data_IF_430795959397
#
_entry.id   IF_430795959397
#
_cell.length_a   1.000
_cell.length_b   1.000
_cell.length_c   1.000
_cell.angle_alpha   90.00
_cell.angle_beta   90.00
_cell.angle_gamma   90.00
#
_symmetry.space_group_name_H-M   'P 1'
#
loop_
_entity.id
_entity.type
_entity.pdbx_description
1 polymer ?
#
# COMPACT_ATOMS: atom_id res chain seq x y z
N UNK A 1 -18.87 9.15 13.65
CA UNK A 1 -17.42 8.45 13.99
C UNK A 1 -16.65 10.10 13.62
N UNK A 2 -15.82 10.78 14.03
CA UNK A 2 -14.79 12.07 13.38
C UNK A 2 -13.70 11.54 12.59
N UNK A 3 -14.46 12.03 11.74
CA UNK A 3 -13.14 11.79 10.03
C UNK A 3 -12.32 12.85 10.15
N UNK A 4 -12.25 13.48 10.93
CA UNK A 4 -11.14 14.74 11.63
C UNK A 4 -9.67 14.07 11.57
N UNK A 5 -9.81 13.31 12.99
CA UNK A 5 -8.61 12.25 13.25
C UNK A 5 -8.04 11.71 12.77
N UNK A 6 -6.80 11.59 12.58
CA UNK A 6 -5.79 11.03 12.11
C UNK A 6 -5.95 9.74 11.48
N UNK A 7 -6.12 9.10 10.15
CA UNK A 7 -5.74 7.55 9.45
C UNK A 7 -4.18 6.92 10.32
N UNK A 8 -4.35 5.86 10.71
CA UNK A 8 -4.06 5.06 11.18
C UNK A 8 -3.09 4.20 10.17
N UNK A 9 -2.04 4.14 10.32
CA UNK A 9 -1.49 2.75 9.01
C UNK A 9 0.09 2.26 9.82
N UNK A 10 -0.23 0.85 9.53
CA UNK A 10 0.76 -0.08 10.21
C UNK A 10 1.52 -0.57 9.02
N UNK A 11 2.62 -0.86 8.79
CA UNK A 11 3.10 -1.46 7.76
C UNK A 11 4.81 -0.84 7.13
N UNK A 12 6.01 -1.08 5.87
CA UNK A 12 6.86 -1.02 5.79
C UNK A 12 6.91 0.49 5.02
N UNK A 13 8.32 0.60 5.44
CA UNK A 13 8.68 2.10 5.13
C UNK A 13 9.86 1.68 4.54
N UNK A 14 10.58 1.76 3.34
CA UNK A 14 11.76 1.13 2.89
C UNK A 14 12.51 1.95 1.82
N UNK A 15 13.74 1.94 1.94
CA UNK A 15 14.72 3.03 0.71
C UNK A 15 14.85 2.24 -0.26
N UNK A 16 14.35 2.29 -1.27
CA UNK A 16 13.92 1.37 -2.62
C UNK A 16 15.32 2.23 -3.28
N UNK A 17 15.73 1.59 -4.22
CA UNK A 17 16.69 1.84 -5.69
C UNK A 17 16.15 1.25 -6.74
N UNK A 18 15.41 2.16 -8.04
CA UNK A 18 14.92 1.74 -8.69
C UNK A 18 15.52 2.25 -10.02
N UNK A 19 15.60 0.89 -11.08
CA UNK A 19 16.56 0.98 -12.13
C UNK A 19 15.78 0.89 -13.46
N UNK A 20 15.66 1.53 -14.27
CA UNK A 20 14.42 1.34 -15.51
C UNK A 20 15.66 0.85 -16.62
N UNK A 21 14.90 0.22 -16.94
CA UNK A 21 15.32 -0.95 -18.39
C UNK A 21 14.54 -0.60 -19.16
N UNK A 22 15.01 -0.63 -20.74
CA UNK A 22 14.31 -0.95 -22.00
C UNK A 22 13.30 -2.31 -21.43
N UNK A 23 13.65 -3.23 -21.40
CA UNK A 23 12.78 -4.70 -21.34
C UNK A 23 13.68 -5.13 -19.64
N UNK A 24 12.73 -6.11 -18.88
CA UNK A 24 12.55 -6.63 -17.96
C UNK A 24 14.13 -8.06 -17.96
N UNK A 25 15.08 -8.19 -17.14
CA UNK A 25 16.44 -9.39 -17.74
C UNK A 25 15.62 -10.89 -18.04
N UNK A 26 16.05 -11.22 -18.73
CA UNK A 26 15.87 -12.84 -19.14
C UNK A 26 16.30 -13.54 -18.15
N UNK A 27 16.12 -15.10 -17.80
CA UNK A 27 16.86 -15.51 -16.39
C UNK A 27 17.87 -16.19 -17.15
N UNK A 28 18.99 -15.29 -17.67
CA UNK A 28 20.38 -16.15 -18.56
C UNK A 28 21.34 -15.08 -18.08
N UNK A 29 22.68 -15.55 -18.13
CA UNK A 29 23.27 -14.20 -17.70
C UNK A 29 24.01 -13.50 -19.03
N UNK A 30 23.47 -11.99 -18.47
CA UNK A 30 24.08 -11.10 -19.45
C UNK A 30 24.14 -9.47 -18.77
N UNK A 31 24.66 -8.77 -19.29
CA UNK A 31 25.09 -7.58 -19.23
C UNK A 31 24.38 -6.31 -19.62
N UNK A 32 23.03 -5.31 -19.32
CA UNK A 32 22.53 -4.85 -19.20
C UNK A 32 22.58 -3.07 -19.10
N UNK A 33 22.39 -2.46 -19.40
CA UNK A 33 23.04 -1.07 -19.41
C UNK A 33 21.13 -0.58 -18.88
N UNK A 34 21.42 0.30 -17.55
CA UNK A 34 19.96 1.21 -17.42
C UNK A 34 19.84 2.41 -18.18
N UNK A 35 19.19 2.90 -18.66
CA UNK A 35 18.27 3.88 -18.83
C UNK A 35 18.65 4.92 -18.01
N UNK A 36 18.06 4.84 -17.04
CA UNK A 36 18.21 5.81 -15.60
C UNK A 36 18.15 4.78 -14.46
N UNK A 37 18.58 5.59 -13.57
CA UNK A 37 18.12 5.03 -12.21
C UNK A 37 18.01 6.03 -10.80
N UNK A 38 17.48 5.68 -10.05
CA UNK A 38 17.13 6.90 -8.41
C UNK A 38 16.49 5.85 -7.52
N UNK A 39 17.23 6.58 -6.40
CA UNK A 39 16.79 5.65 -4.97
C UNK A 39 15.49 7.07 -4.75
N UNK A 40 14.47 6.04 -3.79
CA UNK A 40 13.49 6.79 -3.33
C UNK A 40 13.16 6.31 -2.24
N UNK A 41 11.94 7.09 -1.46
CA UNK A 41 11.24 6.54 -0.35
C UNK A 41 10.27 5.57 -0.79
N UNK A 42 9.72 3.90 -0.25
CA UNK A 42 9.19 2.99 -0.89
C UNK A 42 8.64 2.42 0.79
N UNK A 43 8.00 1.47 0.24
CA UNK A 43 7.05 0.61 1.19
C UNK A 43 5.90 1.40 0.55
N UNK A 44 4.64 -0.04 0.98
CA UNK A 44 3.74 0.39 0.29
C UNK A 44 2.60 0.92 1.57
N UNK A 45 3.11 1.03 2.54
CA UNK A 45 2.53 1.87 3.88
C UNK A 45 3.24 3.65 3.62
N UNK A 46 4.15 3.53 3.36
CA UNK A 46 5.01 4.44 3.31
C UNK A 46 4.51 5.33 2.01
N UNK A 47 3.90 4.94 0.69
CA UNK A 47 3.65 5.22 -0.09
C UNK A 47 1.81 5.79 -0.34
N UNK A 48 1.00 4.74 0.69
CA UNK A 48 -0.19 5.33 1.21
C UNK A 48 -0.34 6.26 2.20
N UNK A 49 0.90 6.41 3.04
CA UNK A 49 0.87 7.84 3.78
C UNK A 49 0.87 8.78 3.36
N UNK A 50 1.75 8.77 2.28
CA UNK A 50 2.08 10.07 1.09
C UNK A 50 0.78 10.34 0.89
N UNK A 51 0.34 9.95 0.15
CA UNK A 51 -1.08 10.09 -0.62
C UNK A 51 -2.01 10.48 0.05
N UNK A 52 -2.39 9.88 1.27
CA UNK A 52 -2.78 10.31 1.85
C UNK A 52 -2.62 12.27 2.41
N UNK A 53 -1.40 12.37 3.06
CA UNK A 53 -1.30 13.19 3.24
C UNK A 53 -1.33 14.67 1.77
N UNK A 54 -1.56 13.75 0.72
CA UNK A 54 -1.16 14.49 -0.65
C UNK A 54 -3.06 15.25 -0.51
N UNK A 55 -3.53 14.38 -0.35
CA UNK A 55 -5.35 14.50 -0.24
C UNK A 55 -5.99 15.48 1.37
N UNK A 56 -4.97 15.42 1.92
CA UNK A 56 -5.14 16.20 3.27
C UNK A 56 -5.25 15.78 4.56
N UNK A 57 -5.39 14.44 4.26
CA UNK A 57 -5.51 13.59 5.43
C UNK A 57 -4.23 14.00 6.34
N UNK A 58 -4.85 13.82 7.77
CA UNK A 58 -3.82 13.40 8.96
C UNK A 58 -3.45 12.05 9.00
N UNK A 59 -2.34 11.97 9.09
CA UNK A 59 -1.51 10.53 9.40
C UNK A 59 -0.92 9.96 10.03
N UNK A 60 -0.87 9.01 10.83
CA UNK A 60 0.39 8.45 11.86
C UNK A 60 0.55 7.19 10.74
N UNK A 61 1.91 6.71 10.58
CA UNK A 61 2.35 5.64 10.45
C UNK A 61 3.23 5.09 11.39
N UNK A 62 3.08 3.58 11.64
CA UNK A 62 3.79 2.86 12.54
C UNK A 62 4.29 2.09 11.73
N UNK A 63 5.92 1.83 11.68
CA UNK A 63 6.73 1.47 10.62
C UNK A 63 7.74 0.46 11.91
N UNK A 64 8.86 -0.23 10.95
CA UNK A 64 10.27 -0.51 11.80
C UNK A 64 11.50 -0.16 10.69
N UNK A 65 12.15 0.87 11.40
CA UNK A 65 13.86 1.34 11.04
C UNK A 65 14.57 0.75 11.57
N UNK A 66 15.57 0.56 10.64
CA UNK A 66 16.90 0.14 11.66
C UNK A 66 17.58 1.52 11.94
N UNK A 67 18.98 1.37 11.76
CA UNK A 67 19.94 2.18 12.33
C UNK A 67 21.37 2.48 11.69
N UNK A 68 20.96 2.36 10.29
CA UNK A 68 21.59 2.62 9.11
C UNK A 68 20.98 3.71 8.28
N UNK A 69 22.10 3.98 7.19
CA UNK A 69 22.03 5.03 6.28
C UNK A 69 20.76 5.17 5.59
N UNK A 70 19.80 4.81 5.52
CA UNK A 70 18.33 4.77 4.81
C UNK A 70 17.45 5.32 6.06
N UNK A 71 17.54 4.86 6.89
CA UNK A 71 16.55 5.25 7.93
C UNK A 71 16.19 6.53 8.22
N UNK A 72 17.29 7.23 8.32
CA UNK A 72 16.78 9.00 8.10
C UNK A 72 16.61 9.62 7.05
N UNK A 73 16.99 8.71 6.19
CA UNK A 73 16.38 9.29 4.37
C UNK A 73 14.94 8.87 4.61
N UNK A 74 14.47 7.31 4.71
CA UNK A 74 13.07 7.52 4.87
C UNK A 74 12.25 8.45 5.99
N UNK A 75 12.83 8.62 6.94
CA UNK A 75 12.39 9.44 8.06
C UNK A 75 12.08 10.69 7.95
N UNK A 76 12.88 11.29 7.19
CA UNK A 76 13.44 13.26 6.52
C UNK A 76 12.13 13.57 5.31
N UNK A 77 12.02 12.09 4.44
CA UNK A 77 10.70 12.77 3.30
C UNK A 77 9.41 12.22 4.08
N UNK A 78 9.29 11.46 4.88
CA UNK A 78 8.17 10.85 5.29
C UNK A 78 7.49 12.67 6.28
N UNK A 79 8.58 12.94 7.26
CA UNK A 79 8.08 14.18 8.34
C UNK A 79 8.17 15.40 7.30
N UNK A 80 8.70 15.63 5.71
CA UNK A 80 8.56 16.67 5.13
C UNK A 80 7.70 16.76 4.94
N UNK A 81 6.66 15.64 4.37
CA UNK A 81 4.60 15.32 3.64
C UNK A 81 4.22 15.78 5.19
N UNK A 82 4.65 15.79 6.08
CA UNK A 82 4.11 16.14 7.70
C UNK A 82 3.36 14.59 7.96
N UNK A 83 4.30 13.11 7.91
CA UNK A 83 3.61 12.17 8.29
C UNK A 83 3.85 11.88 9.92
N UNK A 84 2.88 11.67 11.09
CA UNK A 84 3.41 11.51 12.36
C UNK A 84 3.93 10.29 12.13
N UNK A 85 5.17 9.80 12.51
CA UNK A 85 5.95 8.76 12.84
C UNK A 85 5.84 8.04 13.88
N UNK A 86 5.83 6.85 13.93
CA UNK A 86 5.79 5.85 15.55
C UNK A 86 7.04 4.77 14.69
N UNK A 87 8.51 5.13 14.90
CA UNK A 87 9.06 4.29 14.53
C UNK A 87 9.49 3.36 16.07
N UNK A 88 9.62 1.98 14.99
CA UNK A 88 10.18 1.06 16.38
C UNK A 88 11.39 0.23 15.51
N UNK A 89 12.66 0.35 16.34
CA UNK A 89 13.81 -0.20 15.97
C UNK A 89 13.66 -1.38 15.71
N UNK A 90 14.19 -1.54 14.33
CA UNK A 90 14.26 -2.90 13.83
C UNK A 90 15.49 -3.67 15.11
N UNK A 91 15.40 -5.31 15.17
CA UNK A 91 15.88 -5.57 16.14
C UNK A 91 17.55 -6.02 14.84
N UNK A 92 17.33 -6.22 13.93
CA UNK A 92 18.73 -6.49 13.28
C UNK A 92 19.91 -5.54 13.07
N UNK A 93 19.13 -3.88 13.26
CA UNK A 93 19.34 -2.44 12.98
C UNK A 93 19.19 -2.23 11.54
N UNK A 94 18.86 -2.79 10.48
CA UNK A 94 18.39 -2.92 9.26
C UNK A 94 17.21 -2.10 9.28
N UNK A 95 17.10 -1.34 7.71
CA UNK A 95 15.88 -0.55 7.22
C UNK A 95 15.71 -1.44 6.32
N UNK A 96 14.33 -1.79 5.72
CA UNK A 96 13.71 -2.10 4.88
C UNK A 96 14.71 -1.61 3.39
N UNK A 97 14.33 -2.80 2.06
CA UNK A 97 15.39 -2.26 1.20
C UNK A 97 15.29 -3.00 0.07
N UNK A 98 14.34 -2.17 -1.04
CA UNK A 98 14.06 -3.03 -2.48
C UNK A 98 14.97 -2.83 -3.72
N UNK A 99 15.66 -3.42 -4.50
CA UNK A 99 15.83 -3.04 -5.76
C UNK A 99 14.56 -3.58 -6.40
N UNK A 100 14.02 -2.38 -7.13
CA UNK A 100 13.11 -2.52 -8.41
C UNK A 100 13.38 -2.50 -9.71
N UNK A 101 13.59 -3.20 -11.01
CA UNK A 101 13.96 -3.27 -12.39
C UNK A 101 12.23 -2.99 -12.77
N UNK A 102 12.41 -1.93 -13.15
CA UNK A 102 11.16 -0.92 -14.32
C UNK A 102 11.50 -1.52 -15.79
N UNK A 103 11.04 -2.17 -16.09
CA UNK A 103 10.46 -2.68 -17.80
C UNK A 103 9.91 -0.92 -18.39
N UNK A 104 10.69 -1.01 -19.51
CA UNK A 104 9.90 -0.39 -20.42
C UNK A 104 8.20 0.18 -20.67
N UNK A 105 7.88 -1.36 -20.90
CA UNK A 105 6.52 -1.61 -21.16
C UNK A 105 5.44 -1.19 -19.93
N UNK A 106 6.22 -1.07 -18.69
CA UNK A 106 5.43 -0.89 -16.96
C UNK A 106 5.28 -2.16 -16.50
N UNK A 107 6.22 -2.87 -16.88
CA UNK A 107 6.24 -4.64 -16.10
C UNK A 107 7.15 -4.03 -15.06
N UNK A 108 7.40 -4.48 -13.48
CA UNK A 108 8.22 -4.43 -12.53
C UNK A 108 8.22 -6.20 -12.07
N UNK A 109 9.92 -5.55 -11.57
CA UNK A 109 10.36 -6.57 -11.07
C UNK A 109 10.91 -6.12 -9.49
N UNK A 110 10.31 -6.57 -8.19
CA UNK A 110 10.72 -5.97 -7.45
C UNK A 110 11.51 -6.85 -6.63
N UNK A 111 13.12 -7.02 -5.90
CA UNK A 111 14.06 -7.78 -5.08
C UNK A 111 14.14 -7.11 -4.44
N UNK A 112 13.59 -8.21 -2.99
CA UNK A 112 13.84 -7.81 -1.25
C UNK A 112 15.10 -8.14 -1.15
N UNK A 113 15.74 -7.06 -0.84
CA UNK A 113 17.32 -6.86 -0.34
C UNK A 113 17.21 -6.99 1.22
N UNK A 114 16.72 -6.62 1.54
CA UNK A 114 16.23 -6.67 3.16
C UNK A 114 15.14 -6.39 3.37
N UNK A 115 14.41 -7.23 4.69
CA UNK A 115 12.84 -7.19 5.28
C UNK A 115 13.24 -7.01 6.44
N UNK A 116 12.44 -6.52 7.57
CA UNK A 116 12.58 -6.76 9.12
C UNK A 116 11.76 -7.96 9.18
N UNK A 117 12.00 -9.16 10.25
CA UNK A 117 11.70 -9.91 10.49
C UNK A 117 9.84 -9.50 11.52
N UNK A 118 9.36 -10.50 11.89
CA UNK A 118 8.65 -10.49 12.89
C UNK A 118 8.66 -9.69 14.34
N UNK A 119 8.64 -8.24 14.77
CA UNK A 119 8.88 -7.77 16.01
C UNK A 119 8.14 -7.79 16.65
N UNK A 120 8.43 -7.95 18.02
CA UNK A 120 7.45 -7.75 19.58
C UNK A 120 6.86 -6.50 19.77
N UNK A 121 6.10 -6.41 20.66
CA UNK A 121 5.68 -4.79 20.81
C UNK A 121 6.98 -3.95 21.56
N UNK A 122 7.14 -2.81 21.12
CA UNK A 122 8.01 -2.48 21.99
C UNK A 122 8.12 -0.57 22.25
N UNK A 123 8.90 -0.13 22.06
CA UNK A 123 8.51 1.31 22.77
C UNK A 123 7.57 2.29 22.17
N UNK A 124 7.01 1.99 21.25
CA UNK A 124 6.31 2.42 20.22
C UNK A 124 5.13 1.90 20.47
N UNK A 125 4.43 0.69 20.76
CA UNK A 125 3.59 0.26 21.47
C UNK A 125 2.66 0.63 21.51
N UNK A 126 2.60 1.43 22.72
CA UNK A 126 1.05 1.85 23.62
C UNK A 126 0.78 3.03 22.54
N UNK A 127 1.64 4.26 22.05
CA UNK A 127 1.39 4.97 21.20
C UNK A 127 0.38 4.88 19.78
N UNK A 128 0.86 3.50 19.48
CA UNK A 128 0.40 2.65 18.36
C UNK A 128 -0.97 2.11 18.94
N UNK A 129 -1.13 1.64 19.70
CA UNK A 129 -2.52 1.29 20.06
C UNK A 129 -3.34 2.43 20.53
N UNK A 130 -3.02 3.71 21.09
CA UNK A 130 -4.00 4.39 21.55
C UNK A 130 -4.51 5.50 19.70
N UNK A 131 -3.54 5.52 18.66
CA UNK A 131 -3.51 5.93 17.77
C UNK A 131 -4.64 5.15 16.69
N UNK A 132 -4.46 3.53 16.48
CA UNK A 132 -4.98 2.91 16.11
C UNK A 132 -6.53 2.86 17.10
N UNK A 133 -6.86 2.95 18.04
CA UNK A 133 -8.26 3.14 18.49
C UNK A 133 -9.08 4.35 17.88
N UNK A 134 -8.19 5.28 17.91
CA UNK A 134 -8.75 6.59 17.85
C UNK A 134 -9.14 7.08 16.46
N UNK A 135 -8.32 6.04 15.41
CA UNK A 135 -8.37 6.23 14.07
C UNK A 135 -9.92 6.10 13.29
N UNK A 136 -10.32 7.04 12.45
CA UNK A 136 -11.59 6.64 11.53
C UNK A 136 -11.36 5.84 10.54
N UNK A 137 -9.99 5.02 10.21
CA UNK A 137 -9.59 4.33 9.51
C UNK A 137 -8.16 3.50 9.88
N UNK A 138 -8.30 2.08 9.98
CA UNK A 138 -7.29 1.73 10.61
C UNK A 138 -6.54 0.60 8.89
N UNK A 139 -5.34 1.05 8.68
CA UNK A 139 -4.66 0.09 7.81
C UNK A 139 -3.73 -0.66 8.10
N UNK A 140 -3.26 -2.01 7.92
CA UNK A 140 -2.42 -2.63 8.16
C UNK A 140 -2.22 -3.68 6.59
N UNK A 141 -0.67 -3.11 6.33
CA UNK A 141 -0.31 -3.48 5.48
C UNK A 141 0.89 -5.05 5.54
N UNK A 142 0.93 -5.43 4.54
CA UNK A 142 1.89 -6.82 4.31
C UNK A 142 3.00 -6.53 4.75
N UNK A 143 3.37 -6.62 6.29
CA UNK A 143 4.97 -6.70 6.75
C UNK A 143 4.57 -7.77 8.06
N UNK A 144 5.51 -8.25 8.49
CA UNK A 144 6.10 -9.42 9.43
C UNK A 144 5.58 -8.41 10.89
N UNK A 145 6.24 -6.89 10.89
CA UNK A 145 6.17 -6.49 12.17
C UNK A 145 4.44 -5.87 12.12
N UNK A 146 4.17 -5.52 11.49
CA UNK A 146 2.78 -5.29 11.23
C UNK A 146 1.26 -6.38 12.12
N UNK A 147 1.82 -7.53 12.03
CA UNK A 147 1.41 -8.62 12.36
C UNK A 147 0.85 -8.18 14.32
N UNK A 148 1.33 -7.79 14.97
CA UNK A 148 0.59 -7.70 16.21
C UNK A 148 -0.36 -6.83 16.39
N UNK A 149 0.20 -5.42 14.81
CA UNK A 149 -1.29 -4.35 15.60
C UNK A 149 -2.38 -4.67 14.62
N UNK A 150 -2.50 -5.67 13.55
CA UNK A 150 -2.90 -5.85 13.09
C UNK A 150 -4.11 -7.42 14.30
N UNK A 151 -3.54 -8.25 14.75
CA UNK A 151 -4.40 -8.99 15.73
C UNK A 151 -5.00 -7.99 16.82
N UNK A 152 -4.18 -7.08 17.08
CA UNK A 152 -4.61 -6.02 18.51
C UNK A 152 -5.67 -5.01 17.36
N UNK A 153 -5.62 -4.75 16.14
CA UNK A 153 -6.82 -4.29 15.78
C UNK A 153 -8.60 -4.91 15.84
N UNK A 154 -8.41 -6.31 15.19
CA UNK A 154 -9.34 -7.63 15.63
C UNK A 154 -9.69 -7.63 16.80
N UNK A 155 -9.00 -7.70 17.81
CA UNK A 155 -9.39 -7.76 19.55
C UNK A 155 -10.28 -6.37 19.91
N UNK A 156 -9.58 -5.42 19.12
CA UNK A 156 -10.54 -4.01 19.73
C UNK A 156 -11.79 -3.72 18.39
N UNK A 157 -12.31 -5.16 17.53
CA UNK A 157 -13.07 -5.01 16.87
C UNK A 157 -13.18 -3.32 15.83
N UNK A 158 -12.09 -3.18 15.56
CA UNK A 158 -11.55 -2.38 14.15
C UNK A 158 -12.18 -3.08 12.88
N UNK A 159 -12.31 -2.44 12.50
CA UNK A 159 -12.40 -2.48 11.03
C UNK A 159 -11.36 -2.30 10.44
N UNK A 160 -10.18 -3.06 9.45
CA UNK A 160 -9.01 -3.41 9.09
C UNK A 160 -9.20 -3.37 7.29
N UNK A 161 -8.42 -2.14 6.89
CA UNK A 161 -8.24 -2.17 5.43
C UNK A 161 -6.73 -2.72 5.16
N UNK A 162 -6.87 -3.22 3.90
CA UNK A 162 -5.59 -4.43 3.79
C UNK A 162 -5.48 -4.05 2.24
N UNK A 163 -4.34 -4.08 1.75
CA UNK A 163 -4.05 -4.58 0.30
C UNK A 163 -3.26 -5.10 0.41
N UNK A 164 -3.40 -6.29 -0.24
CA UNK A 164 -2.46 -7.79 -0.41
C UNK A 164 -2.04 -7.32 -2.18
N UNK A 165 -1.57 -6.65 -2.77
CA UNK A 165 -1.53 -5.99 -3.73
C UNK A 165 -1.11 -7.39 -4.66
N UNK A 166 -0.07 -8.25 -5.71
CA UNK A 166 -0.34 -8.84 -6.33
C UNK A 166 -0.40 -10.40 -5.74
N UNK A 167 -1.34 -10.92 -4.73
CA UNK A 167 -1.70 -12.16 -4.01
C UNK A 167 -2.25 -12.83 -5.28
N UNK A 168 -1.75 -14.54 -5.04
CA UNK A 168 -2.05 -15.13 -6.29
C UNK A 168 -3.28 -16.49 -5.20
N UNK A 169 -3.76 -16.38 -4.34
CA UNK A 169 -4.42 -16.89 -3.77
C UNK A 169 -4.34 -17.30 -3.31
N UNK A 170 -2.71 -18.14 -2.94
CA UNK A 170 -2.26 -19.25 -2.19
C UNK A 170 -1.24 -18.95 -1.14
N UNK A 171 -0.38 -17.77 -1.15
CA UNK A 171 0.34 -17.76 -0.57
C UNK A 171 0.50 -17.31 0.79
N UNK A 172 0.62 -18.34 1.48
CA UNK A 172 0.69 -18.29 3.20
C UNK A 172 0.84 -17.19 3.82
N UNK A 173 1.63 -16.07 3.60
CA UNK A 173 2.17 -14.78 4.17
C UNK A 173 1.24 -14.18 3.99
N UNK A 174 0.14 -14.04 3.17
CA UNK A 174 -0.72 -13.26 2.89
C UNK A 174 -1.89 -13.60 3.64
N UNK A 175 -2.12 -14.99 4.31
CA UNK A 175 -3.58 -15.60 4.48
C UNK A 175 -3.72 -14.69 6.10
N UNK A 176 -3.64 -14.58 7.09
CA UNK A 176 -4.06 -13.77 8.26
C UNK A 176 -3.85 -12.23 7.85
N UNK A 177 -3.93 -11.36 6.73
CA UNK A 177 -4.28 -10.34 6.02
C UNK A 177 -5.80 -10.25 5.46
N UNK A 178 -5.30 -11.35 4.87
CA UNK A 178 -6.54 -11.72 4.07
C UNK A 178 -8.26 -12.12 4.43
N UNK A 179 -7.75 -12.60 5.96
CA UNK A 179 -8.51 -13.11 6.74
C UNK A 179 -9.11 -11.96 7.46
N UNK A 180 -8.33 -11.25 7.85
CA UNK A 180 -8.58 -9.85 9.01
C UNK A 180 -9.31 -8.32 8.24
N UNK A 181 -9.32 -8.65 7.15
CA UNK A 181 -9.69 -7.66 6.58
C UNK A 181 -10.73 -7.01 6.57
N UNK A 182 -11.68 -6.24 6.83
CA UNK A 182 -13.14 -5.94 6.80
C UNK A 182 -13.01 -4.94 4.85
N UNK A 183 -11.54 -4.56 4.59
CA UNK A 183 -11.69 -3.68 3.47
C UNK A 183 -10.46 -4.17 2.75
N UNK A 184 -10.70 -4.70 1.67
CA UNK A 184 -9.66 -5.63 1.29
C UNK A 184 -9.53 -5.35 -0.17
N UNK A 185 -7.91 -5.04 -0.52
CA UNK A 185 -7.56 -4.27 -2.08
C UNK A 185 -6.71 -5.30 -2.42
N UNK A 186 -6.85 -5.86 -3.96
CA UNK A 186 -6.15 -6.52 -4.77
C UNK A 186 -5.94 -6.23 -5.81
N UNK A 187 -4.01 -6.51 -6.71
CA UNK A 187 -4.68 -6.82 -8.30
C UNK A 187 -4.98 -8.42 -8.68
N UNK A 188 -5.66 -7.86 -9.51
CA UNK A 188 -5.61 -8.92 -10.54
C UNK A 188 -4.56 -9.52 -11.27
N UNK A 189 -3.19 -8.94 -11.44
CA UNK A 189 -2.20 -9.41 -12.57
C UNK A 189 -1.63 -10.88 -11.90
N UNK A 190 -1.88 -11.41 -10.53
CA UNK A 190 -1.48 -12.51 -10.24
C UNK A 190 -2.80 -13.35 -9.91
N UNK A 191 -3.79 -13.26 -10.10
CA UNK A 191 -5.12 -13.71 -9.72
C UNK A 191 -6.42 -13.55 -10.47
N UNK A 192 -6.37 -14.71 -11.65
CA UNK A 192 -7.29 -14.48 -12.87
C UNK A 192 -8.79 -14.87 -12.46
N UNK A 193 -8.71 -15.53 -11.17
CA UNK A 193 -10.02 -15.93 -10.76
C UNK A 193 -10.91 -15.15 -9.52
N UNK A 194 -10.10 -14.08 -9.59
CA UNK A 194 -10.35 -12.75 -9.27
C UNK A 194 -12.25 -12.58 -8.71
N UNK A 195 -12.85 -12.74 -9.35
CA UNK A 195 -14.52 -12.66 -9.13
C UNK A 195 -14.48 -14.02 -7.68
N UNK A 196 -14.68 -14.96 -8.47
CA UNK A 196 -14.96 -15.72 -6.81
C UNK A 196 -13.99 -15.97 -6.14
N UNK A 197 -12.40 -15.30 -5.93
CA UNK A 197 -11.91 -14.91 -4.39
C UNK A 197 -12.79 -13.51 -3.84
N UNK A 198 -12.99 -12.96 -4.49
CA UNK A 198 -13.64 -11.25 -4.07
C UNK A 198 -14.79 -12.11 -3.30
N UNK A 199 -16.00 -13.07 -4.18
CA UNK A 199 -17.31 -13.65 -3.57
C UNK A 199 -16.52 -14.11 -2.15
N UNK A 200 -16.22 -14.82 -2.53
CA UNK A 200 -15.53 -15.71 -0.89
C UNK A 200 -14.80 -15.07 -0.09
N UNK A 201 -14.52 -13.87 -0.22
CA UNK A 201 -14.12 -12.98 1.04
C UNK A 201 -14.93 -12.42 1.58
N UNK A 202 -16.15 -11.89 0.49
CA UNK A 202 -17.62 -11.17 0.98
C UNK A 202 -18.31 -12.15 1.93
N UNK A 203 -18.65 -13.38 0.97
CA UNK A 203 -19.37 -14.87 2.05
C UNK A 203 -18.13 -15.14 3.89
N UNK A 204 -17.03 -14.44 3.62
CA UNK A 204 -16.22 -14.50 4.93
C UNK A 204 -16.51 -13.71 5.90
N UNK A 205 -17.15 -12.47 5.35
CA UNK A 205 -17.40 -11.34 6.25
C UNK A 205 -16.58 -10.11 5.94
N UNK A 206 -16.18 -10.14 4.41
CA UNK A 206 -15.36 -8.84 4.37
C UNK A 206 -16.85 -7.64 3.62
N UNK A 207 -16.71 -7.10 4.11
CA UNK A 207 -17.70 -5.55 3.96
C UNK A 207 -17.21 -4.95 2.41
N UNK A 208 -16.33 -4.89 2.11
CA UNK A 208 -15.45 -4.70 0.34
C UNK A 208 -14.64 -5.07 0.06
N UNK A 209 -14.66 -5.61 -1.18
CA UNK A 209 -13.72 -5.76 -1.40
C UNK A 209 -13.42 -5.53 -3.13
N UNK A 210 -12.20 -4.69 -3.42
CA UNK A 210 -11.71 -3.73 -4.29
C UNK A 210 -10.81 -4.84 -5.16
N UNK A 211 -10.82 -4.66 -6.41
CA UNK A 211 -9.68 -5.06 -7.73
C UNK A 211 -9.44 -4.67 -8.22
N UNK A 212 -7.80 -4.38 -8.71
CA UNK A 212 -7.49 -3.32 -9.60
C UNK A 212 -7.45 -3.82 -10.95
N UNK A 213 -7.07 -3.43 -12.16
CA UNK A 213 -6.95 -4.17 -13.38
C UNK A 213 -6.12 -3.76 -13.95
N UNK A 214 -5.23 -2.54 -13.64
CA UNK A 214 -4.18 -1.75 -14.28
C UNK A 214 -5.36 -0.75 -15.01
N UNK A 215 -4.46 -0.76 -16.66
CA UNK A 215 -5.34 0.06 -17.39
C UNK A 215 -6.58 -0.21 -17.97
N UNK A 216 -7.23 -1.61 -17.53
CA UNK A 216 -8.58 -1.86 -17.62
C UNK A 216 -9.63 -1.30 -16.51
N UNK A 217 -8.95 -0.50 -15.66
CA UNK A 217 -10.14 -0.02 -14.07
C UNK A 217 -9.67 -0.96 -13.01
N UNK A 218 -10.94 -0.89 -12.30
CA UNK A 218 -10.87 -1.32 -11.08
C UNK A 218 -12.74 -1.85 -10.72
N UNK A 219 -12.38 -3.00 -10.47
CA UNK A 219 -14.41 -3.58 -9.93
C UNK A 219 -14.40 -3.45 -8.37
N UNK A 220 -15.51 -3.32 -7.89
CA UNK A 220 -15.64 -3.90 -6.04
C UNK A 220 -16.87 -4.76 -5.94
N UNK A 221 -16.93 -5.35 -4.97
CA UNK A 221 -18.08 -6.24 -4.40
C UNK A 221 -18.18 -5.75 -3.02
N UNK A 222 -19.36 -5.53 -2.55
CA UNK A 222 -19.72 -5.01 -1.93
C UNK A 222 -20.24 -6.16 -0.91
N UNK A 223 -20.80 -6.11 0.98
CA UNK A 223 -21.52 -7.38 1.62
C UNK A 223 -22.55 -7.34 0.74
N UNK A 224 -23.43 -6.66 0.30
CA UNK A 224 -24.66 -6.91 -0.02
C UNK A 224 -24.72 -7.57 -1.80
N UNK A 225 -23.65 -7.59 -1.86
CA UNK A 225 -23.35 -8.49 -2.86
C UNK A 225 -23.14 -7.81 -4.90
N UNK A 226 -23.66 -6.18 -4.42
CA UNK A 226 -23.54 -5.30 -5.31
C UNK A 226 -21.87 -5.17 -5.53
N UNK A 227 -21.73 -5.59 -7.73
CA UNK A 227 -20.50 -5.06 -8.47
C UNK A 227 -20.93 -4.18 -8.61
N UNK A 228 -19.60 -3.03 -8.54
CA UNK A 228 -19.45 -1.67 -9.11
C UNK A 228 -18.14 -1.87 -9.74
N UNK A 229 -17.85 -1.31 -11.34
CA UNK A 229 -17.43 -1.35 -11.87
C UNK A 229 -17.10 -0.04 -12.43
N UNK A 230 -15.71 0.15 -12.67
CA UNK A 230 -14.94 1.91 -12.89
C UNK A 230 -13.73 1.38 -14.08
N UNK A 231 -14.25 2.39 -15.72
CA UNK A 231 -12.87 2.54 -15.99
C UNK A 231 -11.73 3.05 -15.83
N UNK A 232 -10.29 2.71 -16.01
CA UNK A 232 -8.62 3.37 -15.50
C UNK A 232 -9.28 4.76 -16.30
N UNK A 233 -8.66 6.12 -15.73
CA UNK A 233 -9.00 7.02 -16.18
C UNK A 233 -7.57 7.13 -17.12
N UNK A 234 -8.15 8.09 -18.38
CA UNK A 234 -7.28 7.94 -19.43
C UNK A 234 -5.77 8.81 -19.14
N UNK A 235 -4.72 8.18 -19.41
CA UNK A 235 -3.57 9.29 -18.95
C UNK A 235 -2.78 9.49 -20.72
N UNK A 236 -2.31 10.56 -20.93
CA UNK A 236 -1.51 10.98 -22.04
C UNK A 236 0.05 10.16 -22.32
N UNK A 237 0.54 9.93 -21.11
CA UNK A 237 1.76 8.84 -21.14
C UNK A 237 1.61 8.78 -19.49
N UNK A 238 2.12 7.07 -19.51
CA UNK A 238 3.46 6.66 -17.87
C UNK A 238 4.47 7.02 -18.41
N UNK A 239 4.68 7.59 -16.65
CA UNK A 239 5.78 7.88 -16.35
C UNK A 239 6.64 7.13 -15.67
N UNK A 240 5.87 6.61 -14.53
CA UNK A 240 6.29 5.73 -13.46
C UNK A 240 5.22 5.02 -13.50
N UNK A 241 5.01 3.35 -12.73
CA UNK A 241 3.74 2.51 -12.35
C UNK A 241 3.70 2.61 -11.10
N UNK A 242 5.15 2.88 -10.51
CA UNK A 242 5.52 3.05 -8.80
C UNK A 242 4.19 3.82 -8.36
N UNK A 243 3.55 2.44 -7.08
CA UNK A 243 2.85 3.49 -5.77
C UNK A 243 1.42 3.85 -6.37
N UNK A 244 1.15 3.52 -7.62
CA UNK A 244 -0.08 3.50 -8.52
C UNK A 244 -1.09 3.13 -7.68
N UNK A 245 -1.16 1.55 -7.22
CA UNK A 245 -2.04 1.20 -5.85
C UNK A 245 -2.24 1.54 -4.61
N UNK A 246 -1.31 2.36 -4.43
CA UNK A 246 -0.91 3.25 -2.93
C UNK A 246 -1.95 4.02 -3.41
N UNK A 247 -1.41 5.57 -4.46
CA UNK A 247 -2.56 6.48 -4.46
C UNK A 247 -4.33 5.88 -4.99
N UNK A 248 -3.94 4.86 -5.74
CA UNK A 248 -5.41 4.31 -5.73
C UNK A 248 -6.22 4.21 -4.35
N UNK A 249 -5.35 3.38 -3.67
CA UNK A 249 -5.92 3.09 -2.26
C UNK A 249 -6.07 4.72 -1.03
N UNK A 250 -5.22 4.68 -1.51
CA UNK A 250 -4.99 6.55 -0.45
C UNK A 250 -6.94 7.25 -1.00
N UNK A 251 -6.80 7.39 -2.62
CA UNK A 251 -8.38 7.89 -3.24
C UNK A 251 -8.98 7.77 -2.76
N UNK A 252 -9.50 6.13 -2.56
CA UNK A 252 -10.75 5.39 -2.50
C UNK A 252 -10.55 5.62 -1.14
N UNK A 253 -9.83 5.39 -0.05
CA UNK A 253 -10.32 5.50 1.41
C UNK A 253 -10.41 7.15 1.56
N UNK A 254 -9.60 8.08 1.23
CA UNK A 254 -10.13 9.42 1.04
C UNK A 254 -11.73 9.58 1.07
N UNK A 255 -12.16 9.39 -0.04
CA UNK A 255 -13.71 9.63 -0.66
C UNK A 255 -14.82 8.94 -0.10
N UNK A 256 -14.08 7.46 0.36
CA UNK A 256 -14.80 6.64 1.86
C UNK A 256 -15.18 7.42 3.07
N UNK A 257 -14.11 7.94 3.33
CA UNK A 257 -14.32 9.22 4.79
C UNK A 257 -15.43 10.11 4.61
N UNK A 258 -14.81 10.81 3.11
CA UNK A 258 -16.16 11.56 3.19
C UNK A 258 -16.86 11.48 2.93
N UNK A 259 -17.64 10.35 3.22
CA UNK A 259 -18.80 9.51 2.95
C UNK A 259 -19.27 9.65 1.31
N UNK A 260 -18.41 9.26 0.30
CA UNK A 260 -18.92 8.83 -0.90
C UNK A 260 -19.11 7.64 -0.86
N UNK A 261 -20.29 7.02 -2.15
CA UNK A 261 -20.32 5.87 -2.44
C UNK A 261 -19.25 5.08 -3.16
N UNK A 262 -19.61 3.65 -3.33
CA UNK A 262 -18.86 3.04 -3.60
C UNK A 262 -18.11 3.47 -5.33
N UNK A 263 -18.96 3.69 -6.10
CA UNK A 263 -18.62 3.82 -7.41
C UNK A 263 -17.41 5.25 -7.62
N UNK A 264 -18.31 6.64 -6.87
CA UNK A 264 -17.21 7.46 -6.73
C UNK A 264 -16.16 7.55 -6.25
N UNK A 265 -16.24 6.61 -4.99
CA UNK A 265 -14.81 6.70 -4.27
C UNK A 265 -13.91 5.27 -4.99
N UNK A 266 -14.47 4.49 -6.21
CA UNK A 266 -13.65 3.91 -6.81
C UNK A 266 -13.17 5.02 -8.21
N UNK A 267 -13.99 5.64 -8.71
CA UNK A 267 -13.50 7.37 -9.62
C UNK A 267 -12.63 7.74 -9.16
N UNK A 268 -12.14 8.15 -7.55
CA UNK A 268 -11.78 9.22 -7.02
C UNK A 268 -10.49 8.19 -6.97
N UNK A 269 -10.14 6.59 -6.24
CA UNK A 269 -9.29 5.79 -6.80
C UNK A 269 -8.32 5.81 -7.86
N UNK A 270 -9.29 5.56 -8.95
CA UNK A 270 -8.26 5.44 -10.39
C UNK A 270 -7.99 6.92 -10.65
N UNK A 271 -9.05 8.23 -10.45
CA UNK A 271 -7.71 9.59 -10.58
C UNK A 271 -6.91 9.88 -9.86
N UNK A 272 -6.49 9.16 -8.64
CA UNK A 272 -5.28 9.43 -8.05
C UNK A 272 -4.15 8.30 -8.33
N UNK A 273 -4.65 6.90 -8.99
CA UNK A 273 -3.46 5.88 -9.53
C UNK A 273 -3.48 6.87 -11.04
N UNK A 274 -4.16 7.39 -11.86
CA UNK A 274 -4.13 7.83 -13.08
C UNK A 274 -2.30 8.93 -12.95
N UNK A 275 -2.75 9.76 -11.94
CA UNK A 275 -2.08 11.26 -11.46
C UNK A 275 -0.59 10.64 -11.02
N UNK A 276 -0.50 9.38 -10.08
CA UNK A 276 0.69 8.59 -9.66
C UNK A 276 1.41 8.38 -10.87
N UNK A 277 0.57 7.48 -12.27
CA UNK A 277 1.61 6.86 -13.36
C UNK A 277 1.95 7.85 -14.32
N UNK A 278 1.60 9.20 -14.22
CA UNK A 278 1.98 10.72 -15.21
C UNK A 278 3.32 11.47 -14.64
N UNK A 279 3.13 10.66 -12.45
CA UNK A 279 4.69 11.36 -12.00
C UNK A 279 5.94 10.39 -11.99
N UNK A 280 7.01 10.83 -11.72
CA UNK A 280 8.01 10.13 -11.37
C UNK A 280 8.16 10.06 -9.39
N UNK A 281 7.33 10.55 -8.98
CA UNK A 281 6.60 10.82 -7.63
C UNK A 281 5.52 10.10 -6.79
N UNK A 282 6.47 8.83 -6.01
CA UNK A 282 5.09 8.19 -5.20
C UNK A 282 3.74 8.66 -4.67
N UNK A 283 3.85 10.01 -4.43
CA UNK A 283 2.66 10.98 -4.16
C UNK A 283 2.73 12.49 -4.70
N UNK A 284 2.09 12.64 -6.27
CA UNK A 284 2.28 13.68 -6.73
C UNK A 284 1.15 14.75 -6.00
N UNK A 285 1.34 15.83 -6.17
CA UNK A 285 0.29 16.82 -5.31
C UNK A 285 -0.64 17.04 -6.78
N UNK A 286 -1.89 16.85 -7.08
CA UNK A 286 -2.77 16.92 -7.99
C UNK A 286 -3.12 18.43 -8.01
#
# INVERSE_FOLDING_TARGET
MDTSAPVFVAGPASWNELVYLDALPEPRSQTLFAERHRATVGGTSAGKALNLRAVGREVVLRTVLGSDDAAPRVEDVLRRAGVTLLVEPSPDGRTERHLNLMGGAGERLSIYLQAPGEVAPGSTWDAAVAALTAAPAVVVDLALPALPLLREARRLGKDVWCDVHDYDGEAEFHREFVEAASFLFLSSDRLPGYRAFMEARVAAGARLVVCTHGARGASALTADGGWVEVPAVAVERVVDTNGAGDAFFAGYLDAHLRGAGVAEALGEGARRGALCVQSPDLAPLG
#
